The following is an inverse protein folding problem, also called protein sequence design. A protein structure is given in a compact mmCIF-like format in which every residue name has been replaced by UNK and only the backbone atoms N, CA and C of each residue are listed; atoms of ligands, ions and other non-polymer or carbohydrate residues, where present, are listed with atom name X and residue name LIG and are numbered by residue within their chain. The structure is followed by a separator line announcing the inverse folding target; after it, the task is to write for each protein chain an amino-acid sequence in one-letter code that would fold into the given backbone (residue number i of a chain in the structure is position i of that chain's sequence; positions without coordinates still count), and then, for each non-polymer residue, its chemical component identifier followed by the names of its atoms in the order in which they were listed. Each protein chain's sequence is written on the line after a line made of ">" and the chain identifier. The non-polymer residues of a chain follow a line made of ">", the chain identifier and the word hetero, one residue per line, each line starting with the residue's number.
data_IF_780616167394
#
_entry.id   IF_780616167394
#
_cell.length_a   1.000
_cell.length_b   1.000
_cell.length_c   1.000
_cell.angle_alpha   90.00
_cell.angle_beta   90.00
_cell.angle_gamma   90.00
#
_symmetry.space_group_name_H-M   'P 1'
#
loop_
_entity.id
_entity.type
_entity.pdbx_description
1 polymer ?
#
# COMPACT_ATOMS: atom_id res chain seq x y z
N UNK A 1 12.80 -8.02 5.49
CA UNK A 1 12.85 -6.73 4.42
C UNK A 1 12.39 -7.40 3.52
N UNK A 2 11.47 -7.54 2.63
CA UNK A 2 11.41 -8.10 1.40
C UNK A 2 11.75 -7.43 -0.26
N UNK A 3 12.32 -8.16 -1.01
CA UNK A 3 12.94 -7.45 -2.08
C UNK A 3 11.68 -7.00 -3.04
N UNK A 4 10.57 -7.51 -3.04
CA UNK A 4 9.71 -6.88 -3.78
C UNK A 4 9.09 -5.59 -3.37
N UNK A 5 8.97 -5.52 -1.92
CA UNK A 5 8.42 -4.27 -1.41
C UNK A 5 9.58 -2.61 -1.17
N UNK A 6 10.69 -3.59 -1.53
CA UNK A 6 11.78 -2.46 -1.72
C UNK A 6 11.39 -2.16 -3.40
N UNK A 7 11.27 -3.13 -4.30
CA UNK A 7 11.19 -2.92 -5.47
C UNK A 7 10.19 -1.91 -6.08
N UNK A 8 8.54 -2.16 -5.05
CA UNK A 8 7.55 -1.62 -5.56
C UNK A 8 7.54 -0.39 -4.92
N UNK A 9 8.18 0.10 -3.28
CA UNK A 9 8.54 1.52 -2.83
C UNK A 9 9.19 2.23 -4.03
N UNK A 10 10.75 1.90 -4.43
CA UNK A 10 11.62 2.44 -5.41
C UNK A 10 10.40 2.85 -6.85
N UNK A 11 9.95 1.89 -7.39
CA UNK A 11 9.18 2.31 -8.37
C UNK A 11 7.57 3.11 -7.98
N UNK A 12 7.38 3.05 -7.08
CA UNK A 12 6.18 3.98 -6.55
C UNK A 12 7.19 5.61 -6.10
N UNK A 13 8.37 5.36 -5.67
CA UNK A 13 8.98 6.68 -5.59
C UNK A 13 9.54 7.46 -6.76
N UNK A 14 9.71 6.93 -7.90
CA UNK A 14 9.71 6.99 -9.28
C UNK A 14 9.48 7.72 -9.46
N UNK A 15 7.91 7.28 -9.73
CA UNK A 15 7.10 8.24 -9.80
C UNK A 15 6.21 9.26 -9.33
N UNK A 16 6.66 8.91 -7.80
CA UNK A 16 6.23 10.48 -7.29
C UNK A 16 7.37 11.40 -7.76
N UNK A 17 8.33 11.01 -7.83
CA UNK A 17 9.32 12.13 -8.00
C UNK A 17 9.49 12.59 -9.70
N UNK A 18 8.48 11.68 -10.68
CA UNK A 18 8.00 12.21 -12.09
C UNK A 18 6.76 13.37 -11.70
N UNK A 19 5.87 12.79 -10.78
CA UNK A 19 4.84 13.81 -10.40
C UNK A 19 5.50 15.00 -9.70
N UNK A 20 6.29 15.43 -8.95
CA UNK A 20 6.97 16.20 -8.45
C UNK A 20 7.52 17.38 -9.55
N UNK A 21 8.26 16.61 -10.41
CA UNK A 21 8.95 17.35 -11.20
C UNK A 21 8.46 18.15 -12.37
N UNK A 22 7.40 17.19 -13.20
CA UNK A 22 6.31 17.67 -14.08
C UNK A 22 5.17 18.61 -13.73
N UNK A 23 4.64 17.96 -12.78
CA UNK A 23 3.37 18.90 -12.01
C UNK A 23 3.61 20.29 -11.40
N UNK A 24 3.41 21.26 -11.90
CA UNK A 24 3.48 22.89 -11.46
C UNK A 24 2.67 22.87 -10.14
N UNK A 25 1.41 22.53 -10.18
CA UNK A 25 0.56 22.85 -9.22
C UNK A 25 0.76 21.85 -8.05
N UNK A 26 0.74 22.14 -7.24
CA UNK A 26 0.47 21.65 -5.54
C UNK A 26 -0.62 21.31 -5.54
N UNK A 27 -1.85 21.77 -5.78
CA UNK A 27 -3.30 21.33 -5.18
C UNK A 27 -3.93 20.28 -4.87
N UNK A 28 -4.61 20.06 -4.19
CA UNK A 28 -5.01 18.74 -3.83
C UNK A 28 -5.97 17.87 -4.71
N UNK A 29 -6.58 18.79 -5.65
CA UNK A 29 -7.45 18.42 -6.92
C UNK A 29 -6.65 17.89 -8.08
N UNK A 30 -5.52 17.94 -7.86
CA UNK A 30 -4.13 17.85 -9.16
C UNK A 30 -3.71 17.24 -8.75
N UNK A 31 -2.91 16.54 -7.34
CA UNK A 31 -1.77 15.58 -6.76
C UNK A 31 -2.59 14.64 -6.22
N UNK A 32 -3.76 14.44 -5.37
CA UNK A 32 -4.79 13.61 -4.77
C UNK A 32 -5.06 12.73 -5.87
N UNK A 33 -5.80 12.85 -7.28
CA UNK A 33 -6.05 11.88 -8.57
C UNK A 33 -4.64 11.21 -8.44
N UNK A 34 -3.43 11.88 -9.20
CA UNK A 34 -2.43 11.24 -9.53
C UNK A 34 -1.77 10.37 -8.61
N UNK A 35 -1.69 10.32 -7.54
CA UNK A 35 -1.00 9.70 -6.00
C UNK A 35 -2.23 8.33 -6.39
N UNK A 36 -3.44 9.03 -6.47
CA UNK A 36 -4.69 7.64 -6.55
C UNK A 36 -4.35 6.76 -7.75
N UNK A 37 -4.07 7.08 -8.83
CA UNK A 37 -3.74 6.49 -10.53
C UNK A 37 -2.75 5.89 -10.23
N UNK A 38 -1.41 6.42 -10.11
CA UNK A 38 -0.17 6.02 -10.51
C UNK A 38 0.53 5.27 -9.32
N UNK A 39 0.82 5.93 -8.01
CA UNK A 39 1.39 5.59 -7.10
C UNK A 39 0.81 4.71 -6.08
N UNK A 40 -0.26 4.59 -6.21
CA UNK A 40 -1.95 3.88 -4.85
C UNK A 40 -1.34 2.42 -5.61
N UNK A 41 -1.97 2.05 -6.29
CA UNK A 41 -2.06 0.70 -7.61
C UNK A 41 -0.51 0.09 -6.96
N UNK A 42 0.60 0.83 -7.13
CA UNK A 42 2.25 -0.09 -6.80
C UNK A 42 1.90 -0.25 -5.36
N UNK A 43 1.74 0.46 -4.33
CA UNK A 43 1.32 0.08 -2.83
C UNK A 43 0.54 -1.04 -2.69
N UNK A 44 -0.57 -1.21 -3.42
CA UNK A 44 -1.69 -1.78 -3.18
C UNK A 44 -1.35 -3.73 -3.45
N UNK A 45 -1.19 -3.13 -4.60
CA UNK A 45 -0.29 -4.36 -5.37
C UNK A 45 0.63 -5.29 -4.40
N UNK A 46 1.32 -4.74 -3.93
CA UNK A 46 2.04 -5.02 -2.43
C UNK A 46 1.38 -5.47 -1.36
N UNK A 47 0.23 -4.87 -0.90
CA UNK A 47 -0.65 -5.34 0.29
C UNK A 47 -1.30 -6.94 0.30
N UNK A 48 -1.71 -6.97 -1.37
CA UNK A 48 -2.25 -8.04 -1.50
C UNK A 48 -1.25 -9.61 -1.17
N UNK A 49 -0.28 -9.27 -2.08
CA UNK A 49 0.69 -10.31 -2.29
C UNK A 49 1.80 -10.73 -0.69
N UNK A 50 1.13 -9.41 0.60
CA UNK A 50 2.21 -10.12 1.45
C UNK A 50 2.08 -11.04 2.79
N UNK A 51 3.15 -11.51 3.51
CA UNK A 51 3.00 -12.38 4.59
C UNK A 51 2.87 -11.40 5.81
N UNK A 52 2.66 -11.62 6.81
CA UNK A 52 1.75 -10.70 8.32
C UNK A 52 3.23 -9.96 8.90
N UNK A 53 4.61 -10.69 8.40
CA UNK A 53 5.39 -11.04 9.59
C UNK A 53 6.38 -9.81 9.52
N UNK A 54 6.40 -8.76 8.67
CA UNK A 54 7.72 -7.12 8.55
C UNK A 54 7.20 -5.89 9.14
N UNK A 55 6.91 -5.73 9.71
CA UNK A 55 6.37 -4.16 10.20
C UNK A 55 7.06 -3.50 9.86
N UNK A 56 8.79 -3.37 9.04
CA UNK A 56 9.15 -2.81 8.48
C UNK A 56 9.12 -2.44 6.81
N UNK A 57 8.31 -3.51 5.94
CA UNK A 57 8.19 -3.06 4.96
C UNK A 57 6.78 -2.26 4.73
N UNK A 58 6.02 -2.83 5.79
CA UNK A 58 5.17 -1.82 6.46
C UNK A 58 5.61 -0.21 5.84
N UNK A 59 6.29 0.34 7.02
CA UNK A 59 6.92 1.57 7.05
C UNK A 59 7.45 1.76 5.69
N UNK A 60 7.99 1.35 4.75
CA UNK A 60 8.59 1.34 3.77
C UNK A 60 7.52 2.15 2.58
N UNK A 61 6.14 1.42 2.73
CA UNK A 61 5.18 1.87 2.24
C UNK A 61 4.45 2.85 2.31
N UNK A 62 4.52 3.25 3.78
CA UNK A 62 3.71 4.06 4.67
C UNK A 62 4.63 5.61 4.08
N UNK A 63 6.09 5.29 4.08
CA UNK A 63 7.48 6.42 3.96
C UNK A 63 6.76 6.94 2.59
N UNK A 64 6.22 6.42 1.64
CA UNK A 64 6.13 6.52 -0.15
C UNK A 64 4.55 7.58 0.09
N UNK A 65 3.41 6.96 1.07
CA UNK A 65 2.27 7.93 1.22
C UNK A 65 2.55 9.14 2.05
N UNK A 66 3.27 9.08 3.24
CA UNK A 66 4.05 10.09 3.97
C UNK A 66 4.60 11.51 2.91
N UNK A 67 5.31 10.95 2.58
CA UNK A 67 6.19 11.97 1.38
C UNK A 67 5.43 12.34 -0.26
N UNK A 68 3.79 11.71 -0.22
CA UNK A 68 3.08 11.99 -1.12
C UNK A 68 2.23 13.04 -1.15
N UNK A 69 1.53 12.60 0.43
CA UNK A 69 0.72 13.75 1.30
C UNK A 69 1.57 15.14 1.54
N UNK A 70 2.69 15.41 1.82
CA UNK A 70 3.85 16.24 1.94
C UNK A 70 3.81 17.57 0.96
N UNK A 71 3.08 16.89 -0.47
CA UNK A 71 3.45 17.65 -1.46
C UNK A 71 2.42 18.73 -1.61
N UNK A 72 1.35 18.43 -1.13
CA UNK A 72 -0.11 19.08 -1.63
C UNK A 72 0.15 20.44 -0.69
N UNK A 73 0.06 21.54 -1.18
CA UNK A 73 0.19 22.83 -0.75
C UNK A 73 -0.90 22.81 0.52
N UNK A 74 -0.46 23.14 1.50
CA UNK A 74 -1.35 23.83 2.63
C UNK A 74 -1.49 22.62 3.85
N UNK A 75 -1.45 21.27 3.27
CA UNK A 75 -0.84 20.20 4.29
C UNK A 75 0.29 19.93 5.12
N UNK A 76 1.32 21.19 4.66
CA UNK A 76 3.11 20.96 5.12
C UNK A 76 2.98 20.83 6.90
N UNK A 77 2.04 21.78 7.08
CA UNK A 77 2.19 21.72 8.50
C UNK A 77 1.11 20.91 9.59
N UNK A 78 0.36 20.02 9.18
CA UNK A 78 -0.26 19.25 9.48
C UNK A 78 0.28 17.60 9.88
N UNK A 79 0.27 17.25 10.71
CA UNK A 79 0.82 15.62 11.25
C UNK A 79 0.06 14.55 10.00
N UNK A 80 0.96 13.65 10.15
CA UNK A 80 0.19 12.91 9.24
C UNK A 80 -1.17 12.04 8.99
N UNK A 81 -1.46 11.89 10.24
CA UNK A 81 -2.74 11.26 10.20
C UNK A 81 -4.16 12.48 9.94
N UNK A 82 -3.55 13.21 10.38
CA UNK A 82 -4.72 14.65 10.06
C UNK A 82 -4.67 14.73 8.35
N UNK A 83 -3.31 14.74 7.81
CA UNK A 83 -3.03 14.54 6.20
C UNK A 83 -4.07 13.41 5.86
N UNK A 84 -4.09 12.42 6.59
CA UNK A 84 -5.13 10.97 5.83
C UNK A 84 -6.19 11.72 5.68
N UNK A 85 -6.39 12.35 7.01
CA UNK A 85 -8.48 12.56 7.23
C UNK A 85 -9.06 13.49 6.50
N UNK A 86 -8.18 14.91 5.86
CA UNK A 86 -8.39 16.00 5.06
C UNK A 86 -8.49 15.44 3.90
N UNK A 87 -7.60 14.52 3.27
CA UNK A 87 -7.56 13.43 1.98
C UNK A 87 -8.51 12.31 2.05
N UNK A 88 -9.23 12.26 2.75
CA UNK A 88 -9.96 10.90 2.76
C UNK A 88 -9.08 9.45 2.49
N UNK A 89 -7.78 9.38 2.66
CA UNK A 89 -6.80 8.25 2.31
C UNK A 89 -6.61 7.53 3.63
N UNK A 90 -6.52 5.90 3.39
CA UNK A 90 -6.81 5.28 4.14
C UNK A 90 -5.02 4.73 4.14
N UNK A 91 -4.51 4.92 5.58
CA UNK A 91 -3.25 4.33 5.75
C UNK A 91 -2.89 2.80 5.09
N UNK A 92 -1.78 2.26 4.86
CA UNK A 92 -1.49 0.92 4.49
C UNK A 92 -1.53 -0.38 4.75
N UNK A 93 -1.59 0.09 6.58
CA UNK A 93 -1.64 -0.80 7.76
C UNK A 93 -3.43 -0.99 7.57
N UNK A 94 -4.12 0.02 7.34
CA UNK A 94 -5.65 0.08 7.40
C UNK A 94 -6.30 -0.87 6.42
N UNK A 95 -5.34 -0.59 5.64
CA UNK A 95 -5.91 -1.34 3.82
C UNK A 95 -5.31 -2.56 3.90
N UNK A 96 -4.44 -3.11 4.48
CA UNK A 96 -3.87 -4.78 4.75
C UNK A 96 -5.14 -5.46 5.36
N UNK A 97 -5.63 -4.36 6.59
CA UNK A 97 -6.43 -4.95 7.37
C UNK A 97 -7.59 -5.71 7.23
N UNK A 98 -8.11 -4.46 5.74
CA UNK A 98 -9.44 -5.05 5.26
C UNK A 98 -8.85 -5.55 4.23
N UNK A 99 -8.00 -5.81 3.91
CA UNK A 99 -7.72 -7.30 2.45
C UNK A 99 -7.64 -8.82 3.37
N UNK A 100 -7.12 -8.68 4.57
CA UNK A 100 -7.03 -9.58 5.61
C UNK A 100 -8.52 -9.96 5.56
N UNK A 101 -9.84 -9.18 6.08
CA UNK A 101 -10.81 -9.32 6.29
C UNK A 101 -11.87 -9.88 5.12
N UNK A 102 -11.19 -9.96 3.86
CA UNK A 102 -12.10 -9.72 2.45
C UNK A 102 -12.06 -11.56 2.34
N UNK A 103 -10.36 -12.14 2.63
CA UNK A 103 -10.01 -13.03 2.64
C UNK A 103 -10.27 -13.83 3.42
N UNK A 104 -9.94 -13.53 5.03
CA UNK A 104 -11.10 -14.61 5.99
C UNK A 104 -12.92 -14.89 5.36
N UNK A 105 -13.40 -13.88 5.05
CA UNK A 105 -14.91 -13.76 4.22
C UNK A 105 -15.04 -14.67 3.27
N UNK A 106 -13.87 -14.55 2.20
CA UNK A 106 -14.29 -15.56 1.19
C UNK A 106 -13.83 -16.78 1.28
N UNK A 107 -13.04 -16.93 2.49
CA UNK A 107 -12.68 -18.58 3.07
C UNK A 107 -13.94 -18.90 3.83
N UNK A 108 -14.41 -18.26 4.84
CA UNK A 108 -15.71 -18.72 5.63
C UNK A 108 -17.05 -18.81 4.38
N UNK A 109 -16.80 -18.17 3.14
CA UNK A 109 -17.81 -18.33 2.03
C UNK A 109 -17.39 -19.68 0.90
N UNK A 110 -16.47 -20.48 1.56
CA UNK A 110 -15.96 -21.52 0.59
C UNK A 110 -15.71 -20.96 -0.61
N UNK A 111 -15.70 -19.63 -1.34
CA UNK A 111 -14.94 -18.75 -2.59
C UNK A 111 -13.82 -19.35 -2.95
N UNK A 112 -13.08 -19.13 -1.61
CA UNK A 112 -11.52 -19.76 -1.60
C UNK A 112 -10.99 -20.87 -1.71
N UNK A 113 -9.91 -21.25 -3.11
CA UNK A 113 -9.77 -22.37 -3.73
C UNK A 113 -8.40 -23.22 -2.73
N UNK A 114 -8.14 -21.92 -1.87
CA UNK A 114 -6.45 -22.91 -0.68
C UNK A 114 -7.01 -23.68 -0.16
N UNK A 115 -6.19 -25.14 -0.18
CA UNK A 115 -6.78 -26.02 1.11
C UNK A 115 -6.06 -25.40 2.48
N UNK A 116 -7.43 -24.94 3.28
CA UNK A 116 -7.63 -24.60 4.35
C UNK A 116 -6.77 -24.91 5.65
N UNK A 117 -5.69 -25.91 5.61
CA UNK A 117 -4.69 -26.44 5.87
C UNK A 117 -3.34 -25.56 6.30
N UNK A 118 -3.31 -24.67 5.90
CA UNK A 118 -2.09 -23.53 6.01
C UNK A 118 -2.62 -22.26 6.76
N UNK A 119 -3.46 -21.83 6.97
CA UNK A 119 -4.02 -21.11 7.36
C UNK A 119 -3.53 -20.31 8.64
N UNK A 120 -3.22 -20.59 9.47
CA UNK A 120 -2.82 -20.50 10.72
C UNK A 120 -1.10 -21.57 11.05
N UNK A 121 -0.59 -21.58 10.03
CA UNK A 121 0.62 -21.91 9.92
C UNK A 121 1.33 -21.38 9.95
N UNK A 122 2.55 -21.12 10.95
CA UNK A 122 4.06 -19.87 10.58
C UNK A 122 4.68 -20.51 9.63
N UNK A 123 4.09 -20.39 8.06
CA UNK A 123 5.47 -20.07 7.44
C UNK A 123 6.46 -19.37 7.35
N UNK A 124 7.44 -19.75 7.76
CA UNK A 124 8.91 -19.31 7.60
C UNK A 124 9.36 -19.27 6.13
N UNK A 125 8.47 -18.93 5.42
CA UNK A 125 8.98 -18.94 4.00
C UNK A 125 8.63 -17.52 3.11
N UNK A 126 9.75 -16.87 2.47
CA UNK A 126 10.11 -15.93 2.04
C UNK A 126 8.56 -15.42 0.66
N UNK A 127 8.05 -17.07 0.70
CA UNK A 127 7.10 -16.86 -0.45
C UNK A 127 5.48 -15.55 0.18
N UNK A 128 5.38 -14.60 -1.18
CA UNK A 128 4.48 -13.69 -0.86
C UNK A 128 3.13 -14.76 -1.09
N UNK A 129 1.87 -14.18 -0.72
CA UNK A 129 0.46 -14.29 -1.20
C UNK A 129 0.13 -14.77 -2.33
N UNK A 130 1.33 -15.10 -2.99
CA UNK A 130 1.24 -14.62 -4.89
C UNK A 130 -0.50 -15.56 -5.52
N UNK A 131 -1.00 -15.40 -5.88
CA UNK A 131 -1.91 -16.61 -7.09
C UNK A 131 -0.62 -17.35 -8.00
N UNK A 132 -0.55 -18.63 -7.61
CA UNK A 132 0.44 -19.74 -8.76
C UNK A 132 -0.04 -19.48 -9.91
N UNK A 133 -0.86 -18.42 -10.71
CA UNK A 133 -0.76 -18.57 -11.86
C UNK A 133 -0.30 -16.51 -12.55
N UNK A 134 0.77 -17.03 -12.40
CA UNK A 134 1.70 -16.32 -13.72
C UNK A 134 2.79 -17.09 -14.60
#
# INVERSE_FOLDING_TARGET
>A
MSQQCMLAAQKANHILGCIKRSVVSRLREVILPLYSTLVRPQLEYCIQLWSPQHRKDMDLLEQVQRRATQTIRGLEHLCYEDRLRELGLSSPEKRKVRGDFIEIFQYLKGTYRRDGKGLFTREWSDRTRSNGFK
#
